data_IF_292803817422
#
_entry.id   IF_292803817422
#
_cell.length_a   1.000
_cell.length_b   1.000
_cell.length_c   1.000
_cell.angle_alpha   90.00
_cell.angle_beta   90.00
_cell.angle_gamma   90.00
#
_symmetry.space_group_name_H-M   'P 1'
#
loop_
_entity.id
_entity.type
_entity.pdbx_description
1 polymer ?
#
# COMPACT_ATOMS: atom_id res chain seq x y z
N UNK A 1 2.66 -9.89 18.41
CA UNK A 1 3.55 -9.66 16.88
C UNK A 1 3.66 -7.72 16.97
N UNK A 2 4.61 -7.36 16.24
CA UNK A 2 4.58 -6.14 16.29
C UNK A 2 4.07 -5.77 14.69
N UNK A 3 2.51 -4.84 14.61
CA UNK A 3 1.94 -4.22 13.71
C UNK A 3 2.08 -3.56 12.99
N UNK A 4 3.38 -4.19 11.70
CA UNK A 4 3.48 -3.54 10.68
C UNK A 4 2.83 -1.98 10.36
N UNK A 5 3.68 -0.82 10.55
CA UNK A 5 2.98 0.24 10.38
C UNK A 5 2.65 0.56 8.92
N UNK A 6 3.38 0.02 7.74
CA UNK A 6 3.37 0.30 6.60
C UNK A 6 3.22 -0.83 5.69
N UNK A 7 2.45 -0.65 4.31
CA UNK A 7 2.39 -1.47 3.49
C UNK A 7 2.91 -0.80 2.06
N UNK A 8 3.94 -1.93 1.76
CA UNK A 8 4.38 -1.85 0.14
C UNK A 8 3.72 -2.61 -0.52
N UNK A 9 3.21 -1.47 -1.13
CA UNK A 9 2.09 -1.96 -2.86
C UNK A 9 2.89 -2.02 -3.89
N UNK A 10 3.14 -3.66 -4.14
CA UNK A 10 3.49 -3.40 -5.92
C UNK A 10 2.68 -3.71 -7.10
N UNK A 11 1.92 -3.98 -6.62
CA UNK A 11 0.68 -4.33 -7.48
C UNK A 11 -0.18 -3.07 -7.76
N UNK A 12 -0.48 -2.56 -9.21
CA UNK A 12 -1.15 -1.65 -10.21
C UNK A 12 -2.55 -1.41 -9.94
N UNK A 13 -3.30 -2.94 -9.93
CA UNK A 13 -4.19 -2.93 -9.34
C UNK A 13 -4.85 -3.14 -7.97
N UNK A 14 -4.02 -3.02 -6.94
CA UNK A 14 -4.33 -3.52 -5.68
C UNK A 14 -3.89 -1.94 -5.53
N UNK A 15 -3.24 -1.33 -5.99
CA UNK A 15 -2.91 0.52 -5.88
C UNK A 15 -4.36 1.56 -6.05
N UNK A 16 -4.45 0.84 -7.37
CA UNK A 16 -5.75 1.39 -7.86
C UNK A 16 -7.24 1.11 -6.83
N UNK A 17 -7.30 0.27 -6.46
CA UNK A 17 -8.27 -0.39 -5.21
C UNK A 17 -7.84 0.25 -4.29
N UNK A 18 -6.85 0.44 -3.18
CA UNK A 18 -6.50 0.95 -2.44
C UNK A 18 -6.77 2.49 -2.38
N UNK A 19 -6.26 3.38 -3.59
CA UNK A 19 -6.42 4.48 -4.32
C UNK A 19 -8.20 4.85 -4.13
N UNK A 20 -9.00 4.23 -4.80
CA UNK A 20 -10.54 4.47 -4.73
C UNK A 20 -10.68 4.83 -3.45
N UNK A 21 -10.50 3.22 -2.32
CA UNK A 21 -11.31 3.61 -0.93
C UNK A 21 -10.48 4.94 -0.35
N UNK A 22 -9.64 5.52 -0.73
CA UNK A 22 -9.06 6.57 0.06
C UNK A 22 -7.97 6.51 0.65
N UNK A 23 -7.18 5.22 0.61
CA UNK A 23 -6.54 4.79 2.11
C UNK A 23 -4.98 5.90 1.38
N UNK A 24 -4.33 6.15 2.97
CA UNK A 24 -3.75 7.08 3.00
C UNK A 24 -2.47 6.62 2.63
N UNK A 25 -2.09 6.84 1.09
CA UNK A 25 -0.52 7.19 0.45
C UNK A 25 0.38 8.25 1.00
N UNK A 26 1.74 7.21 1.51
CA UNK A 26 2.40 8.02 2.12
C UNK A 26 3.23 8.70 0.84
N UNK A 27 3.84 7.83 -0.09
CA UNK A 27 5.06 7.77 -1.32
C UNK A 27 4.53 6.90 -2.20
N UNK A 28 5.02 7.46 -3.63
CA UNK A 28 5.51 6.74 -4.56
C UNK A 28 6.53 6.95 -4.79
N UNK A 29 7.51 5.91 -5.27
CA UNK A 29 8.53 5.14 -5.59
C UNK A 29 9.49 4.03 -6.02
N UNK A 30 10.62 4.61 -6.99
CA UNK A 30 11.40 3.25 -7.43
C UNK A 30 12.02 2.66 -6.44
N UNK A 31 12.20 1.34 -6.40
CA UNK A 31 13.25 0.34 -5.70
C UNK A 31 14.43 0.23 -6.53
N UNK A 32 15.59 -0.47 -5.48
CA UNK A 32 16.57 -0.43 -6.58
C UNK A 32 16.72 -0.96 -7.62
N UNK A 33 15.93 -1.85 -7.97
CA UNK A 33 15.89 -2.45 -9.21
C UNK A 33 14.65 -2.13 -10.46
N UNK A 34 14.80 -0.36 -10.06
CA UNK A 34 13.55 0.37 -10.72
C UNK A 34 12.54 -0.35 -10.85
N UNK A 35 11.51 -0.83 -9.68
CA UNK A 35 10.63 -1.43 -9.64
C UNK A 35 9.95 -0.38 -8.94
N UNK A 36 8.70 0.37 -9.79
CA UNK A 36 7.71 1.29 -9.03
C UNK A 36 7.23 0.50 -7.92
N UNK A 37 6.81 1.24 -6.67
CA UNK A 37 5.96 0.70 -5.49
C UNK A 37 4.65 1.91 -4.88
N UNK A 38 4.28 1.77 -4.50
CA UNK A 38 3.09 2.46 -3.11
C UNK A 38 3.39 1.96 -2.30
N UNK A 39 4.09 3.36 -0.80
CA UNK A 39 3.88 3.41 0.36
C UNK A 39 2.58 3.87 1.17
N UNK A 40 1.88 3.05 1.64
CA UNK A 40 0.75 3.58 2.46
C UNK A 40 0.94 3.15 4.13
N UNK A 41 0.37 3.84 4.86
CA UNK A 41 0.14 3.75 6.54
C UNK A 41 -0.89 2.86 6.59
N UNK A 42 -0.43 1.65 7.36
CA UNK A 42 -1.68 -0.07 7.59
C UNK A 42 -2.42 0.63 8.33
N UNK A 43 -3.14 0.86 8.29
CA UNK A 43 -4.70 1.43 8.82
C UNK A 43 -5.68 0.30 8.89
N UNK A 44 -6.81 0.47 9.24
CA UNK A 44 -7.69 -0.47 9.26
C UNK A 44 -8.90 -0.75 7.67
N UNK A 45 -8.34 0.12 7.24
CA UNK A 45 -9.12 0.38 5.92
C UNK A 45 -7.62 -0.28 4.77
N UNK A 46 -6.69 -0.62 4.97
CA UNK A 46 -5.64 -0.81 4.25
C UNK A 46 -5.56 -2.71 4.34
N UNK A 47 -5.84 -2.83 6.17
CA UNK A 47 -6.08 -4.16 6.56
C UNK A 47 -7.17 -4.95 5.98
N UNK A 48 -8.76 -3.82 5.92
CA UNK A 48 -9.38 -4.51 5.38
C UNK A 48 -9.45 -5.39 3.90
N UNK A 49 -9.15 -4.58 3.00
CA UNK A 49 -8.59 -4.64 1.47
C UNK A 49 -7.55 -6.02 1.62
N UNK A 50 -6.61 -6.18 2.32
CA UNK A 50 -5.80 -7.50 2.20
C UNK A 50 -6.18 -8.72 2.51
N UNK A 51 -7.39 -8.43 3.58
CA UNK A 51 -8.36 -9.74 4.01
C UNK A 51 -9.92 -10.40 3.29
N UNK A 52 -9.40 -9.73 2.70
CA UNK A 52 -10.39 -9.97 1.55
C UNK A 52 -10.57 -11.18 1.15
#
# INVERSE_FOLDING_TARGET
MKKQRYFFCYSKDLHNELKAAGAQLICFAYSSHQKPFWLYEKDRLVDSILNK
#
